data_IF_747284676899
#
_entry.id   IF_747284676899
#
_cell.length_a   1.000
_cell.length_b   1.000
_cell.length_c   1.000
_cell.angle_alpha   90.00
_cell.angle_beta   90.00
_cell.angle_gamma   90.00
#
_symmetry.space_group_name_H-M   'P 1'
#
loop_
_entity.id
_entity.type
_entity.pdbx_description
1 polymer ?
#
# COMPACT_ATOMS: atom_id res chain seq x y z
N UNK A 1 8.36 4.82 5.62
CA UNK A 1 9.49 4.12 5.24
C UNK A 1 9.78 3.30 6.36
N UNK A 2 9.74 3.10 7.51
CA UNK A 2 9.63 2.20 8.47
C UNK A 2 8.85 0.68 8.23
N UNK A 3 8.05 1.21 7.37
CA UNK A 3 6.59 -0.16 7.46
C UNK A 3 7.16 -1.02 6.43
N UNK A 4 8.37 -0.32 5.00
CA UNK A 4 8.43 -0.85 3.80
C UNK A 4 9.69 -1.93 4.30
N UNK A 5 10.42 -1.30 5.68
CA UNK A 5 12.05 -2.04 6.07
C UNK A 5 11.00 -3.06 6.74
N UNK A 6 10.05 -2.97 7.53
CA UNK A 6 9.75 -4.18 8.39
C UNK A 6 9.01 -5.42 7.31
N UNK A 7 8.39 -4.67 6.03
CA UNK A 7 7.81 -6.13 5.33
C UNK A 7 8.99 -6.51 4.63
N UNK A 8 9.79 -5.82 4.10
CA UNK A 8 10.83 -6.35 3.41
C UNK A 8 12.27 -7.21 4.04
N UNK A 9 12.34 -7.44 5.39
CA UNK A 9 12.75 -7.92 6.44
C UNK A 9 12.18 -9.58 6.73
N UNK A 10 10.40 -9.23 6.61
CA UNK A 10 9.56 -10.33 6.59
C UNK A 10 9.54 -10.99 5.67
N UNK A 11 9.61 -10.14 3.79
CA UNK A 11 9.77 -11.14 2.56
C UNK A 11 11.18 -11.48 2.25
N UNK A 12 12.46 -11.44 2.75
CA UNK A 12 13.47 -11.30 2.69
C UNK A 12 13.98 -10.74 0.68
N UNK A 13 13.20 -9.49 0.70
CA UNK A 13 13.11 -9.32 -1.21
C UNK A 13 12.37 -7.46 -0.50
N UNK A 14 12.99 -6.97 -1.80
CA UNK A 14 11.88 -5.88 -1.71
C UNK A 14 10.50 -5.41 -1.72
N UNK A 15 9.69 -4.97 -0.53
CA UNK A 15 8.11 -5.52 -0.64
C UNK A 15 7.58 -4.44 -1.94
N UNK A 16 7.57 -3.31 -2.34
CA UNK A 16 7.22 -2.78 -3.05
C UNK A 16 8.17 -1.58 -4.07
N UNK A 17 8.66 -2.86 -5.14
CA UNK A 17 9.85 -2.23 -6.27
C UNK A 17 9.51 -1.73 -7.16
N UNK A 18 8.64 -0.82 -7.30
CA UNK A 18 8.52 0.02 -8.42
C UNK A 18 9.84 0.94 -9.02
N UNK A 19 9.73 1.25 -10.18
CA UNK A 19 10.76 1.13 -10.97
C UNK A 19 10.43 2.61 -11.52
N UNK A 20 9.08 3.59 -11.69
CA UNK A 20 8.50 4.84 -11.52
C UNK A 20 7.55 4.89 -10.60
N UNK A 21 7.27 6.24 -10.59
CA UNK A 21 6.40 6.97 -9.88
C UNK A 21 5.08 6.32 -9.63
N UNK A 22 5.00 5.85 -10.65
CA UNK A 22 3.28 5.48 -10.96
C UNK A 22 3.32 3.99 -10.93
N UNK A 23 4.19 3.53 -10.89
CA UNK A 23 4.82 1.74 -10.75
C UNK A 23 4.73 1.64 -9.44
N UNK A 24 5.24 2.72 -8.73
CA UNK A 24 5.32 2.26 -6.65
C UNK A 24 3.63 3.04 -6.46
N UNK A 25 3.12 3.67 -7.27
CA UNK A 25 1.48 3.96 -6.37
C UNK A 25 1.01 2.65 -7.10
N UNK A 26 1.18 2.36 -7.81
CA UNK A 26 0.49 0.85 -8.51
C UNK A 26 0.31 -0.05 -7.29
N UNK A 27 1.94 -0.33 -7.07
CA UNK A 27 1.84 -1.65 -6.12
C UNK A 27 1.49 -1.31 -4.50
N UNK A 28 1.32 -0.37 -4.02
CA UNK A 28 1.12 0.55 -2.89
C UNK A 28 -0.47 0.24 -2.71
N UNK A 29 -1.22 0.73 -4.18
CA UNK A 29 -2.85 0.00 -4.20
C UNK A 29 -3.02 -1.23 -4.31
N UNK A 30 -2.42 -2.10 -5.14
CA UNK A 30 -1.94 -3.54 -5.07
C UNK A 30 -2.60 -4.11 -3.36
N UNK A 31 -1.41 -3.75 -2.99
CA UNK A 31 -1.21 -4.09 -1.23
C UNK A 31 -1.82 -3.43 -0.72
N UNK A 32 -2.79 -2.18 -0.42
CA UNK A 32 -3.01 -1.60 0.78
C UNK A 32 -4.54 -1.27 0.54
N UNK A 33 -5.37 -1.19 -0.98
CA UNK A 33 -6.38 -0.58 -1.36
C UNK A 33 -6.48 0.33 -1.87
N UNK A 34 -7.17 0.60 -2.97
CA UNK A 34 -7.28 2.40 -3.27
C UNK A 34 -7.80 3.20 -2.50
N UNK A 35 -7.39 4.42 -2.03
CA UNK A 35 -8.30 5.35 -1.39
C UNK A 35 -9.02 5.69 -1.48
N UNK A 36 -9.98 6.14 -0.60
CA UNK A 36 -11.06 6.85 -1.08
C UNK A 36 -11.10 7.99 0.19
N UNK A 37 -12.32 8.96 -0.47
CA UNK A 37 -12.43 10.31 0.24
C UNK A 37 -12.64 10.09 1.92
N UNK A 38 -13.01 9.05 1.61
CA UNK A 38 -13.33 8.05 3.06
C UNK A 38 -12.06 8.40 4.06
N UNK A 39 -11.46 7.78 3.60
CA UNK A 39 -9.81 7.29 4.46
C UNK A 39 -8.98 8.55 4.34
N UNK A 40 -9.41 9.17 3.02
CA UNK A 40 -7.53 10.19 3.27
C UNK A 40 -8.68 11.56 2.58
N UNK A 41 -9.26 12.00 3.00
CA UNK A 41 -9.89 13.83 2.84
C UNK A 41 -9.29 14.50 1.98
N UNK A 42 -10.09 14.89 1.33
CA UNK A 42 -8.76 15.92 0.40
C UNK A 42 -8.36 14.98 -0.95
N UNK A 43 -8.25 13.77 -1.19
CA UNK A 43 -7.61 13.01 -2.11
C UNK A 43 -7.75 13.62 -3.49
N UNK A 44 -9.00 14.16 -3.90
CA UNK A 44 -9.51 14.52 -5.04
C UNK A 44 -8.84 15.90 -5.14
N UNK A 45 -8.56 16.89 -4.21
CA UNK A 45 -8.14 17.64 -4.26
C UNK A 45 -6.36 17.90 -5.11
N UNK A 46 -5.75 16.53 -4.67
CA UNK A 46 -4.58 16.31 -4.78
C UNK A 46 -4.17 16.51 -6.39
N UNK A 47 -3.18 17.81 -6.63
CA UNK A 47 -2.90 18.39 -7.83
C UNK A 47 -2.93 17.39 -9.03
N UNK A 48 -1.78 16.09 -8.64
CA UNK A 48 -1.37 14.86 -9.50
C UNK A 48 -2.75 14.05 -10.20
N UNK A 49 -3.72 13.84 -9.44
CA UNK A 49 -4.73 13.00 -9.25
C UNK A 49 -5.54 13.24 -10.48
N UNK A 50 -5.32 15.42 -10.84
CA UNK A 50 -6.08 15.77 -12.10
C UNK A 50 -5.17 15.10 -13.25
N UNK A 51 -3.89 14.84 -13.22
CA UNK A 51 -3.71 14.15 -14.47
C UNK A 51 -3.62 12.58 -14.50
N UNK A 52 -3.87 11.54 -13.24
CA UNK A 52 -3.56 10.77 -13.36
C UNK A 52 -4.88 10.31 -12.34
N UNK A 53 -5.40 8.84 -12.96
CA UNK A 53 -6.47 8.09 -12.29
C UNK A 53 -5.85 6.71 -11.53
N UNK A 54 -5.89 6.56 -10.08
CA UNK A 54 -5.44 5.48 -9.25
C UNK A 54 -6.77 4.11 -9.89
N UNK A 55 -5.55 3.10 -9.85
CA UNK A 55 -6.29 2.16 -9.98
C UNK A 55 -7.26 2.14 -9.25
N UNK A 56 -8.22 0.66 -9.92
CA UNK A 56 -9.52 0.71 -8.89
C UNK A 56 -9.64 -0.74 -7.86
N UNK A 57 -9.01 -0.80 -6.66
CA UNK A 57 -9.10 -2.10 -5.84
C UNK A 57 -9.19 -1.68 -4.84
N UNK A 58 -10.58 -2.41 -4.05
CA UNK A 58 -10.98 -2.09 -2.89
C UNK A 58 -10.15 -3.11 -1.76
N UNK A 59 -9.42 -3.90 -2.00
CA UNK A 59 -9.05 -4.63 -0.97
C UNK A 59 -7.50 -4.65 -0.21
N UNK A 60 -7.59 -4.81 0.90
CA UNK A 60 -6.04 -5.05 1.86
C UNK A 60 -5.83 -6.02 1.24
N UNK A 61 -4.89 -6.14 0.80
CA UNK A 61 -4.10 -7.76 0.56
C UNK A 61 -2.63 -7.97 1.68
N UNK A 62 -2.62 -7.48 2.83
CA UNK A 62 -1.65 -7.71 3.59
C UNK A 62 -1.71 -9.36 4.31
N UNK A 63 -2.92 -9.26 4.61
CA UNK A 63 -2.95 -11.08 5.11
C UNK A 63 -2.79 -11.86 4.06
N UNK A 64 -2.94 -11.56 2.86
CA UNK A 64 -2.64 -12.91 1.68
C UNK A 64 -0.86 -12.69 1.13
N UNK A 65 -0.33 -11.16 1.73
CA UNK A 65 0.97 -11.38 1.54
C UNK A 65 2.02 -11.72 2.68
N UNK A 66 1.34 -11.61 3.67
CA UNK A 66 2.22 -12.61 4.98
C UNK A 66 0.88 -13.32 5.58
N UNK A 67 0.26 -14.68 4.67
CA UNK A 67 -0.18 -15.43 5.92
C UNK A 67 0.02 -16.31 6.91
N UNK A 68 1.18 -16.20 7.22
CA UNK A 68 1.71 -16.63 8.55
C UNK A 68 2.21 -15.19 9.32
N UNK A 69 1.85 -14.41 9.00
CA UNK A 69 1.95 -13.70 10.20
C UNK A 69 0.56 -13.63 11.25
N UNK A 70 0.88 -13.22 12.69
CA UNK A 70 0.23 -13.32 13.96
C UNK A 70 -0.73 -11.78 13.90
N UNK A 71 -1.66 -11.93 14.04
CA UNK A 71 -2.64 -10.55 14.11
C UNK A 71 -2.38 -9.49 14.99
N UNK A 72 -1.08 -9.46 15.54
CA UNK A 72 -0.45 -8.38 16.14
C UNK A 72 0.77 -7.86 14.95
N UNK A 73 1.17 -8.89 14.33
CA UNK A 73 2.10 -8.46 13.32
C UNK A 73 1.62 -7.63 11.69
N UNK A 74 0.11 -8.31 11.63
CA UNK A 74 -0.50 -7.43 10.57
C UNK A 74 -1.07 -6.54 11.17
N UNK A 75 -1.54 -6.17 11.89
CA UNK A 75 -1.89 -4.92 12.86
C UNK A 75 -0.82 -3.88 12.90
N UNK A 76 0.12 -4.16 13.28
CA UNK A 76 1.86 -3.44 12.96
C UNK A 76 1.64 -3.27 11.42
N UNK A 77 1.49 -3.98 10.38
CA UNK A 77 1.95 -3.68 9.08
C UNK A 77 0.93 -2.51 8.76
N UNK A 78 -0.74 -2.53 9.14
CA UNK A 78 -1.27 -2.16 8.56
C UNK A 78 -1.57 -0.74 9.16
N UNK A 79 -0.65 -0.50 9.97
CA UNK A 79 -0.83 0.81 11.44
C UNK A 79 0.43 1.68 10.70
N UNK A 80 1.58 1.15 9.84
CA UNK A 80 2.91 1.82 9.72
C UNK A 80 3.05 2.35 8.36
#
# INVERSE_FOLDING_TARGET
>A
SAGCVLGELLCHRPLLPGRSEIQQIDLIIEMFGTPTEKIWSGLNDLPSLKHFSLRQQPYNNVKQTFPWLTNAGLRLINFM
#
